data_IF_755811776237
#
_entry.id   IF_755811776237
#
_cell.length_a   1.000
_cell.length_b   1.000
_cell.length_c   1.000
_cell.angle_alpha   90.00
_cell.angle_beta   90.00
_cell.angle_gamma   90.00
#
_symmetry.space_group_name_H-M   'P 1'
#
loop_
_entity.id
_entity.type
_entity.pdbx_description
1 polymer ?
#
# COMPACT_ATOMS: atom_id res chain seq x y z
N UNK A 1 -28.85 1.21 10.57
CA UNK A 1 -28.43 -0.28 10.51
C UNK A 1 -26.78 -0.21 9.40
N UNK A 2 -25.77 0.02 10.14
CA UNK A 2 -25.04 -0.13 9.63
C UNK A 2 -24.53 -1.72 9.57
N UNK A 3 -24.51 -1.85 7.79
CA UNK A 3 -24.14 -3.48 7.53
C UNK A 3 -22.77 -3.44 8.24
N UNK A 4 -22.28 -4.15 9.13
CA UNK A 4 -20.98 -4.95 9.57
C UNK A 4 -20.45 -5.34 8.67
N UNK A 5 -19.37 -4.97 7.96
CA UNK A 5 -18.69 -5.58 6.77
C UNK A 5 -17.63 -6.80 7.62
N UNK A 6 -18.02 -7.93 6.80
CA UNK A 6 -16.91 -9.35 7.11
C UNK A 6 -16.05 -9.27 5.91
N UNK A 7 -14.80 -9.50 7.06
CA UNK A 7 -13.48 -10.07 6.46
C UNK A 7 -14.01 -10.96 5.34
N UNK A 8 -12.78 -10.37 4.22
CA UNK A 8 -12.53 -11.85 2.86
C UNK A 8 -11.78 -12.66 3.36
N UNK A 9 -10.84 -12.96 4.40
CA UNK A 9 -10.07 -13.52 4.73
C UNK A 9 -10.49 -14.55 5.53
N UNK A 10 -11.43 -13.95 6.77
CA UNK A 10 -12.00 -14.49 8.00
C UNK A 10 -13.40 -14.04 8.76
N UNK A 11 -14.16 -15.04 9.45
CA UNK A 11 -15.46 -14.80 10.06
C UNK A 11 -15.55 -13.63 10.67
N UNK A 12 -14.45 -12.30 10.81
CA UNK A 12 -14.55 -11.24 11.45
C UNK A 12 -15.46 -10.60 10.75
N UNK A 13 -15.71 -9.39 12.13
CA UNK A 13 -16.41 -8.40 11.58
C UNK A 13 -15.49 -7.11 11.95
N UNK A 14 -15.47 -6.29 10.70
CA UNK A 14 -14.56 -5.06 10.20
C UNK A 14 -15.02 -3.61 11.32
N UNK A 15 -14.42 -2.75 11.40
CA UNK A 15 -15.35 -1.48 12.19
C UNK A 15 -15.82 -0.72 10.85
N UNK A 16 -16.78 -0.13 11.13
CA UNK A 16 -18.00 0.52 10.46
C UNK A 16 -17.24 1.93 10.44
N UNK A 17 -17.64 2.57 9.45
CA UNK A 17 -17.18 4.23 9.70
C UNK A 17 -16.66 5.02 10.78
N UNK A 18 -18.02 5.13 11.54
CA UNK A 18 -17.70 5.07 12.90
C UNK A 18 -17.06 5.12 13.72
N UNK A 19 -16.86 3.87 13.66
CA UNK A 19 -15.34 2.95 14.55
C UNK A 19 -14.47 3.46 14.22
N UNK A 20 -13.77 3.62 12.74
CA UNK A 20 -13.06 4.02 12.39
C UNK A 20 -12.28 5.49 12.80
N UNK A 21 -13.38 6.09 12.51
CA UNK A 21 -13.34 7.77 12.93
C UNK A 21 -12.71 7.75 14.35
N UNK A 22 -13.19 6.86 14.92
CA UNK A 22 -13.10 6.55 16.88
C UNK A 22 -11.42 6.56 17.14
N UNK A 23 -11.25 5.51 16.13
CA UNK A 23 -9.96 4.86 16.11
C UNK A 23 -8.97 5.35 15.89
N UNK A 24 -9.04 6.30 14.90
CA UNK A 24 -8.05 7.38 14.22
C UNK A 24 -7.56 8.45 14.92
N UNK A 25 -9.44 9.12 15.88
CA UNK A 25 -8.99 10.22 16.97
C UNK A 25 -8.31 9.52 17.96
N UNK A 26 -8.49 7.89 18.63
CA UNK A 26 -7.32 7.56 19.36
C UNK A 26 -6.14 7.33 19.10
N UNK A 27 -5.59 6.48 17.99
CA UNK A 27 -4.39 6.60 17.73
C UNK A 27 -3.93 7.82 16.72
N UNK A 28 -4.30 9.11 17.10
CA UNK A 28 -3.66 10.42 17.04
C UNK A 28 -2.48 10.58 18.08
N UNK A 29 -1.29 10.52 17.15
CA UNK A 29 -0.10 10.56 17.99
C UNK A 29 0.62 9.82 18.69
N UNK A 30 -0.09 8.23 18.69
CA UNK A 30 0.18 7.55 19.35
C UNK A 30 1.79 6.80 18.67
N UNK A 31 2.37 5.79 18.85
CA UNK A 31 3.94 5.04 18.13
C UNK A 31 3.53 4.61 17.49
N UNK A 32 4.30 4.84 15.76
CA UNK A 32 3.86 3.49 15.00
C UNK A 32 3.71 2.17 14.78
N UNK A 33 4.38 1.88 16.19
CA UNK A 33 3.89 0.27 16.29
C UNK A 33 3.02 0.51 17.40
N UNK A 34 2.30 0.76 17.71
CA UNK A 34 0.45 0.77 18.66
C UNK A 34 -0.11 0.48 17.41
N UNK A 35 0.16 1.88 16.22
CA UNK A 35 -1.02 1.81 15.58
C UNK A 35 -0.99 0.21 14.14
N UNK A 36 0.89 -0.28 14.01
CA UNK A 36 0.65 -1.36 13.28
C UNK A 36 -0.03 -2.75 14.06
N UNK A 37 -0.08 -2.56 15.67
CA UNK A 37 -0.19 -3.43 16.20
C UNK A 37 -1.63 -3.96 16.16
N UNK A 38 -2.17 -2.56 16.60
CA UNK A 38 -3.90 -2.45 16.20
C UNK A 38 -4.65 -3.27 14.82
N UNK A 39 -3.97 -2.63 13.93
CA UNK A 39 -3.95 -3.07 12.44
C UNK A 39 -3.71 -4.30 12.39
N UNK A 40 -2.89 -5.09 12.75
CA UNK A 40 -2.72 -6.66 12.40
C UNK A 40 -3.59 -7.40 13.40
N UNK A 41 -4.19 -6.42 14.33
CA UNK A 41 -5.14 -7.07 15.37
C UNK A 41 -6.24 -7.34 14.95
N UNK A 42 -6.95 -6.04 14.36
CA UNK A 42 -8.20 -5.80 13.18
C UNK A 42 -8.24 -6.15 12.26
N UNK A 43 -7.22 -6.22 11.48
CA UNK A 43 -7.65 -6.89 10.10
C UNK A 43 -6.65 -8.12 9.60
N UNK A 44 -5.77 -8.68 10.63
CA UNK A 44 -4.97 -9.79 10.13
C UNK A 44 -4.29 -9.91 9.06
N UNK A 45 -4.71 -11.28 8.19
CA UNK A 45 -4.57 -11.90 6.61
C UNK A 45 -4.85 -10.46 5.99
N UNK A 46 -6.02 -9.63 6.16
CA UNK A 46 -6.93 -8.82 5.36
C UNK A 46 -6.02 -7.77 5.19
N UNK A 47 -4.99 -7.71 5.84
CA UNK A 47 -4.06 -6.43 5.97
C UNK A 47 -2.97 -6.38 5.11
N UNK A 48 -2.51 -5.01 4.16
CA UNK A 48 -1.87 -5.15 3.04
C UNK A 48 -1.29 -4.36 3.38
N UNK A 49 0.45 -4.26 3.19
CA UNK A 49 1.61 -3.28 3.12
C UNK A 49 1.84 -2.42 1.75
N UNK A 50 1.84 -1.32 1.41
CA UNK A 50 2.05 -0.49 0.12
C UNK A 50 3.46 -0.09 0.63
N UNK A 51 4.73 -0.74 -0.98
CA UNK A 51 5.70 -0.16 -0.33
C UNK A 51 6.31 -0.07 -1.73
N UNK A 52 6.84 1.36 -2.02
CA UNK A 52 8.08 1.82 -3.13
C UNK A 52 9.14 1.46 -3.04
N UNK A 53 10.09 0.74 -1.97
CA UNK A 53 10.96 0.91 -1.95
C UNK A 53 12.14 1.66 -2.47
N UNK A 54 11.40 2.98 -2.37
CA UNK A 54 12.28 4.33 -2.78
C UNK A 54 12.49 5.18 -1.94
N UNK A 55 12.34 4.91 -0.87
CA UNK A 55 11.79 6.03 0.35
C UNK A 55 11.59 5.23 1.71
N UNK A 56 11.99 5.71 2.96
CA UNK A 56 12.65 5.34 3.93
C UNK A 56 11.92 5.10 4.80
N UNK A 57 10.57 5.74 4.39
CA UNK A 57 9.09 5.39 5.09
C UNK A 57 8.69 4.12 5.43
N UNK A 58 9.01 3.36 3.77
CA UNK A 58 8.36 1.79 3.54
C UNK A 58 9.22 0.98 4.60
N UNK A 59 10.81 0.99 4.35
CA UNK A 59 11.22 0.21 5.43
C UNK A 59 10.99 0.24 6.32
N UNK A 60 11.11 1.59 7.14
CA UNK A 60 10.28 1.71 8.51
C UNK A 60 8.87 1.02 8.65
N UNK A 61 8.26 1.01 8.52
CA UNK A 61 7.54 0.38 8.30
C UNK A 61 7.15 -1.14 7.74
N UNK A 62 8.14 -1.43 6.82
CA UNK A 62 8.18 -3.00 6.49
C UNK A 62 9.32 -3.58 7.97
N UNK A 63 9.85 -2.72 8.49
CA UNK A 63 10.89 -3.24 9.52
C UNK A 63 9.87 -3.51 10.85
N UNK A 64 9.13 -2.33 11.11
CA UNK A 64 8.27 -2.81 12.15
C UNK A 64 7.03 -3.56 12.15
N UNK A 65 6.88 -3.85 10.93
CA UNK A 65 5.53 -5.18 10.97
C UNK A 65 6.35 -6.04 10.91
N UNK A 66 7.42 -6.63 10.48
CA UNK A 66 7.95 -7.95 10.66
C UNK A 66 8.10 -8.36 11.86
N UNK A 67 8.12 -7.67 12.67
CA UNK A 67 8.57 -7.87 14.13
C UNK A 67 6.96 -8.57 15.02
N UNK A 68 5.83 -7.97 13.85
CA UNK A 68 4.50 -7.88 14.77
C UNK A 68 3.84 -9.04 13.73
N UNK A 69 4.33 -9.74 13.07
CA UNK A 69 3.79 -10.65 11.83
C UNK A 69 4.39 -10.88 10.72
N UNK A 70 4.55 -11.92 10.24
CA UNK A 70 4.87 -12.68 9.16
C UNK A 70 4.08 -13.04 7.95
N UNK A 71 2.95 -12.66 8.17
CA UNK A 71 1.56 -13.02 7.12
C UNK A 71 1.64 -11.50 5.89
N UNK A 72 1.74 -10.17 6.69
CA UNK A 72 1.03 -9.03 6.04
C UNK A 72 2.29 -9.26 4.77
N UNK A 73 1.12 -9.13 3.32
CA UNK A 73 1.33 -9.20 1.85
C UNK A 73 1.96 -7.77 1.99
N UNK A 74 3.54 -7.76 1.29
CA UNK A 74 4.47 -6.14 0.56
C UNK A 74 3.28 -6.01 -0.42
N UNK A 75 2.81 -5.15 -1.32
CA UNK A 75 2.15 -4.58 -2.45
C UNK A 75 3.04 -3.50 -2.87
N UNK A 76 3.96 -3.92 -3.96
CA UNK A 76 4.62 -3.09 -4.36
C UNK A 76 4.13 -3.13 -5.86
N UNK A 77 4.59 -1.65 -6.83
CA UNK A 77 4.46 -1.90 -8.25
C UNK A 77 5.29 -1.36 -9.24
N UNK A 78 5.61 -2.24 -9.88
CA UNK A 78 6.94 -2.36 -11.31
C UNK A 78 5.95 -1.86 -12.36
N UNK A 79 6.39 -0.34 -12.77
CA UNK A 79 5.32 0.14 -13.66
C UNK A 79 6.00 0.15 -14.82
N UNK A 80 7.26 -0.91 -14.93
CA UNK A 80 7.82 -0.94 -16.37
C UNK A 80 9.19 0.48 -16.45
N UNK A 81 8.80 1.82 -15.73
CA UNK A 81 9.49 2.42 -15.73
C UNK A 81 10.78 2.55 -13.94
N UNK A 82 10.21 1.53 -13.10
CA UNK A 82 11.20 1.66 -12.05
C UNK A 82 12.47 1.52 -12.21
N UNK A 83 13.60 2.25 -11.56
CA UNK A 83 15.05 2.25 -11.99
C UNK A 83 15.74 0.57 -11.21
N UNK A 84 16.02 0.34 -12.23
CA UNK A 84 16.96 -1.32 -11.40
C UNK A 84 17.61 -1.52 -10.17
N UNK A 85 18.08 -0.29 -10.00
CA UNK A 85 18.55 -0.49 -8.48
C UNK A 85 17.74 -0.60 -7.61
N UNK A 86 16.12 -0.03 -7.98
CA UNK A 86 15.04 -0.01 -6.93
C UNK A 86 14.87 -1.40 -7.14
N UNK A 87 14.65 -2.27 -7.86
CA UNK A 87 14.18 -3.59 -8.24
C UNK A 87 15.15 -4.23 -7.60
N UNK A 88 16.49 -4.09 -7.97
CA UNK A 88 17.29 -4.91 -6.65
C UNK A 88 17.54 -4.70 -5.68
N UNK A 89 17.20 -3.49 -5.04
CA UNK A 89 16.93 -3.38 -3.83
C UNK A 89 16.05 -3.90 -2.96
N UNK A 90 14.43 -3.79 -3.60
CA UNK A 90 13.39 -4.82 -3.28
C UNK A 90 14.05 -6.38 -2.85
N UNK A 91 14.66 -6.87 -3.94
CA UNK A 91 14.65 -8.06 -4.35
C UNK A 91 15.36 -8.50 -2.66
N UNK A 92 16.84 -7.93 -1.96
CA UNK A 92 17.65 -7.76 -1.23
C UNK A 92 16.77 -7.78 0.04
N UNK A 93 16.26 -6.78 -0.14
CA UNK A 93 15.08 -6.22 1.50
C UNK A 93 13.83 -7.35 1.41
N UNK A 94 13.40 -7.74 0.86
CA UNK A 94 12.54 -8.98 0.82
C UNK A 94 12.88 -10.64 1.37
N UNK A 95 14.27 -10.79 0.50
CA UNK A 95 14.82 -11.60 0.97
C UNK A 95 15.45 -11.97 2.25
N UNK A 96 15.85 -10.56 3.07
CA UNK A 96 16.01 -10.55 4.57
C UNK A 96 14.69 -10.69 5.93
N UNK A 97 13.47 -9.68 4.97
CA UNK A 97 12.29 -9.83 5.67
C UNK A 97 11.58 -11.06 5.72
N UNK A 98 11.86 -11.65 4.63
CA UNK A 98 10.64 -12.45 4.57
C UNK A 98 9.21 -12.98 4.78
N UNK A 99 8.76 -11.42 4.20
CA UNK A 99 7.26 -11.26 4.23
C UNK A 99 6.85 -11.23 2.94
N UNK A 100 5.60 -12.37 3.02
CA UNK A 100 4.98 -12.00 1.22
C UNK A 100 5.24 -11.15 0.22
N UNK A 101 5.48 -11.01 -0.77
CA UNK A 101 5.45 -9.80 -1.82
C UNK A 101 5.11 -10.46 -2.96
N UNK A 102 4.39 -9.12 -3.43
CA UNK A 102 4.07 -9.11 -4.94
C UNK A 102 4.03 -7.71 -5.55
N UNK A 103 4.61 -8.21 -6.63
CA UNK A 103 4.71 -7.15 -7.69
C UNK A 103 3.98 -6.73 -8.89
N UNK A 104 2.93 -5.98 -8.54
CA UNK A 104 1.86 -5.31 -9.65
C UNK A 104 2.24 -4.64 -10.61
N UNK A 105 1.96 -5.53 -11.76
CA UNK A 105 2.12 -4.74 -13.28
C UNK A 105 0.97 -4.32 -13.80
N UNK A 106 1.13 -3.26 -14.62
CA UNK A 106 0.23 -2.89 -15.68
C UNK A 106 -0.06 -4.04 -16.31
N UNK A 107 -1.33 -4.24 -16.96
CA UNK A 107 -1.97 -4.98 -18.37
C UNK A 107 -1.63 -4.34 -19.62
N UNK A 108 -1.09 -3.39 -19.60
CA UNK A 108 0.35 -2.97 -20.97
C UNK A 108 1.42 -2.99 -20.25
N UNK A 109 2.04 -4.00 -21.57
CA UNK A 109 3.63 -3.95 -21.60
C UNK A 109 4.03 -2.06 -22.43
N UNK A 110 5.09 -1.75 -22.54
CA UNK A 110 5.29 -0.37 -22.73
C UNK A 110 5.32 -0.62 -24.10
N UNK A 111 5.18 -1.36 -24.73
CA UNK A 111 5.43 -1.67 -26.33
C UNK A 111 3.85 -1.28 -26.67
N UNK A 112 2.86 -1.72 -25.92
CA UNK A 112 1.28 -1.95 -26.08
C UNK A 112 1.03 -0.16 -25.73
N UNK A 113 1.58 -0.20 -25.13
CA UNK A 113 1.16 1.53 -24.54
C UNK A 113 1.24 2.76 -25.34
N UNK A 114 3.09 2.51 -25.77
CA UNK A 114 3.26 2.76 -27.22
C UNK A 114 2.34 3.43 -28.31
N UNK A 115 2.26 2.19 -28.71
CA UNK A 115 1.24 2.35 -29.84
C UNK A 115 -0.24 2.55 -29.62
N UNK A 116 -0.86 2.02 -28.61
CA UNK A 116 -1.84 2.78 -28.16
C UNK A 116 -2.03 4.80 -27.79
N UNK A 117 -0.94 5.45 -26.99
CA UNK A 117 -1.02 6.64 -26.72
C UNK A 117 0.24 7.17 -26.95
N UNK A 118 1.42 6.80 -27.86
CA UNK A 118 2.52 7.06 -28.48
C UNK A 118 3.33 7.28 -27.28
N UNK A 119 4.62 7.41 -27.72
CA UNK A 119 5.97 7.50 -26.63
C UNK A 119 6.08 8.19 -25.86
N UNK A 120 5.64 9.77 -26.01
CA UNK A 120 5.28 10.23 -25.07
C UNK A 120 4.77 10.38 -24.45
N UNK A 121 3.94 9.35 -23.93
CA UNK A 121 2.65 9.70 -22.70
C UNK A 121 2.68 9.77 -21.44
N UNK A 122 3.84 9.39 -20.67
CA UNK A 122 4.43 9.40 -19.75
C UNK A 122 4.59 11.24 -19.50
N UNK A 123 5.08 11.86 -20.35
CA UNK A 123 5.67 13.79 -20.48
C UNK A 123 4.63 14.35 -20.77
N UNK A 124 3.51 14.18 -21.78
CA UNK A 124 2.43 14.30 -22.30
C UNK A 124 0.92 14.42 -21.49
N UNK A 125 0.73 13.12 -20.87
CA UNK A 125 -0.36 12.80 -20.39
C UNK A 125 -0.33 11.77 -19.21
N UNK A 126 0.73 12.87 -18.18
CA UNK A 126 1.14 12.11 -16.78
C UNK A 126 0.40 11.33 -16.19
N UNK A 127 -0.92 12.18 -15.86
CA UNK A 127 -2.33 11.32 -15.49
C UNK A 127 -2.83 10.26 -15.78
N UNK A 128 -2.68 9.85 -17.43
CA UNK A 128 -3.13 8.86 -17.88
C UNK A 128 -2.38 7.19 -17.25
N UNK A 129 -0.87 7.96 -17.74
CA UNK A 129 0.31 7.35 -17.40
C UNK A 129 0.24 6.73 -15.95
N UNK A 130 -0.50 7.59 -14.65
CA UNK A 130 -0.08 6.79 -13.20
C UNK A 130 -1.45 6.51 -13.05
N UNK A 131 -2.72 6.62 -13.67
CA UNK A 131 -3.43 6.05 -13.85
C UNK A 131 -3.64 4.61 -14.50
N UNK A 132 -2.84 4.09 -15.47
CA UNK A 132 -2.49 3.10 -16.13
C UNK A 132 -1.68 1.72 -15.17
N UNK A 133 -0.20 2.75 -15.13
CA UNK A 133 0.64 2.08 -14.62
C UNK A 133 0.47 1.94 -13.15
N UNK A 134 0.05 2.70 -12.30
CA UNK A 134 0.20 2.88 -10.78
C UNK A 134 -1.26 2.85 -10.24
N UNK A 135 -2.53 3.20 -10.69
CA UNK A 135 -3.49 2.86 -10.05
C UNK A 135 -4.64 1.91 -9.78
N UNK A 136 -4.81 1.61 -11.57
CA UNK A 136 -5.21 0.77 -11.59
C UNK A 136 -4.90 -0.75 -11.36
N UNK A 137 -3.21 -0.99 -11.48
CA UNK A 137 -2.93 -1.97 -11.02
C UNK A 137 -2.81 -2.42 -9.44
N UNK A 138 -2.91 -1.41 -8.86
CA UNK A 138 -2.72 -1.01 -6.88
C UNK A 138 -4.46 -1.66 -6.79
N UNK A 139 -5.43 -0.66 -7.41
CA UNK A 139 -7.14 -1.13 -6.96
C UNK A 139 -7.49 -2.51 -7.22
N UNK A 140 -6.57 -2.97 -8.33
CA UNK A 140 -7.27 -4.33 -8.66
C UNK A 140 -6.78 -5.28 -7.50
N UNK A 141 -5.27 -5.07 -7.27
CA UNK A 141 -4.97 -6.05 -6.14
C UNK A 141 -5.49 -5.76 -4.57
N UNK A 142 -5.62 -4.28 -4.33
CA UNK A 142 -6.45 -4.01 -3.04
C UNK A 142 -7.95 -4.35 -3.01
N UNK A 143 -8.47 -4.86 -3.60
CA UNK A 143 -9.81 -5.49 -3.83
C UNK A 143 -10.14 -6.72 -3.24
N UNK A 144 -8.89 -7.20 -3.31
CA UNK A 144 -8.31 -8.50 -2.59
C UNK A 144 -8.40 -8.67 -1.00
N UNK A 145 -8.10 -6.94 -0.37
CA UNK A 145 -7.27 -6.88 0.89
C UNK A 145 -9.10 -6.24 1.41
N UNK A 146 -8.45 -6.29 3.03
CA UNK A 146 -9.97 -5.92 3.53
C UNK A 146 -9.60 -3.77 4.40
N UNK A 147 -8.06 -4.22 4.71
CA UNK A 147 -7.19 -2.79 5.06
C UNK A 147 -5.83 -2.60 4.35
N UNK A 148 -5.27 -1.43 3.95
CA UNK A 148 -3.66 -1.34 3.70
C UNK A 148 -3.72 -0.19 4.09
N UNK A 149 -1.71 -0.68 4.49
CA UNK A 149 -0.41 0.64 5.25
C UNK A 149 0.08 1.42 4.10
N UNK A 150 0.60 2.08 4.63
CA UNK A 150 1.12 3.25 3.48
C UNK A 150 2.19 4.07 3.61
N UNK A 151 3.39 4.61 3.47
CA UNK A 151 4.40 5.26 3.96
C UNK A 151 4.53 6.63 4.37
N UNK A 152 3.26 7.04 3.79
CA UNK A 152 2.68 8.52 4.00
C UNK A 152 3.10 9.48 5.35
N UNK A 153 3.50 10.83 5.26
CA UNK A 153 4.03 11.03 5.95
C UNK A 153 2.89 13.29 5.99
N UNK A 154 2.92 13.50 7.23
CA UNK A 154 2.17 14.81 6.98
C UNK A 154 3.51 15.57 6.16
N UNK A 155 4.46 15.54 6.79
CA UNK A 155 5.68 16.54 6.40
C UNK A 155 5.71 16.59 4.60
N UNK A 156 5.25 15.40 3.86
CA UNK A 156 6.16 15.10 2.92
C UNK A 156 5.41 15.88 1.94
N UNK A 157 4.03 16.36 1.70
CA UNK A 157 3.54 17.54 1.04
C UNK A 157 2.51 18.31 1.75
N UNK A 158 1.78 18.97 1.28
CA UNK A 158 0.82 20.01 1.28
C UNK A 158 -0.42 19.43 1.87
N UNK A 159 -0.84 18.54 0.50
CA UNK A 159 -1.89 17.39 0.43
C UNK A 159 -2.07 16.23 1.61
N UNK A 160 -0.69 16.18 2.15
CA UNK A 160 -0.76 15.12 3.07
C UNK A 160 -0.70 15.54 4.97
N UNK A 161 -0.68 16.53 4.73
CA UNK A 161 -0.53 17.64 6.06
C UNK A 161 -1.68 17.19 6.67
N UNK A 162 -2.91 17.05 6.21
CA UNK A 162 -4.33 16.65 6.98
C UNK A 162 -4.61 15.02 6.63
N UNK A 163 -3.73 14.00 6.46
CA UNK A 163 -3.60 12.44 6.56
C UNK A 163 -4.03 11.88 7.87
N UNK A 164 -5.04 11.06 8.09
CA UNK A 164 -5.22 10.64 8.84
C UNK A 164 -4.99 9.52 9.59
N UNK A 165 -4.48 9.02 10.72
CA UNK A 165 -3.73 7.85 11.30
C UNK A 165 -4.27 6.44 10.41
N UNK A 166 -6.12 6.79 10.67
CA UNK A 166 -7.35 5.76 9.84
C UNK A 166 -8.05 6.14 9.30
N UNK A 167 -8.40 5.79 7.86
CA UNK A 167 -9.17 6.30 6.77
C UNK A 167 -10.09 4.99 6.23
#
# INVERSE_FOLDING_TARGET
MHESLRSKHNDRILPGLEALERESDLLEGADPREVIEWAVATYGEGLALSASFGGGEGMALLDMISKVTDKVTVLTIDTGFIFKETAEFREEVMRRYKLPVEVLKPELTIEEQVEIYGEQMRTCIPNLCCQIRKIEPLQKALNRYDAWMTGIRREQTLQRASTKVVA
#
